data_IF_501800173480
#
_entry.id   IF_501800173480
#
_cell.length_a   1.000
_cell.length_b   1.000
_cell.length_c   1.000
_cell.angle_alpha   90.00
_cell.angle_beta   90.00
_cell.angle_gamma   90.00
#
_symmetry.space_group_name_H-M   'P 1'
#
loop_
_entity.id
_entity.type
_entity.pdbx_description
1 polymer ?
#
# COMPACT_ATOMS: atom_id res chain seq x y z
N UNK A 1 30.64 -2.14 -5.49
CA UNK A 1 30.48 -1.88 -4.52
C UNK A 1 29.01 -0.67 -4.82
N UNK A 2 27.89 -1.27 -4.97
CA UNK A 2 26.67 0.08 -5.71
C UNK A 2 26.52 0.53 -4.57
N UNK A 3 27.03 1.72 -3.63
CA UNK A 3 26.93 2.60 -2.85
C UNK A 3 26.08 3.59 -3.80
N UNK A 4 24.82 3.75 -3.22
CA UNK A 4 24.38 5.03 -3.78
C UNK A 4 22.89 4.93 -4.38
N UNK A 5 22.11 4.44 -4.41
CA UNK A 5 20.69 4.32 -4.56
C UNK A 5 19.42 3.27 -3.72
N UNK A 6 19.11 4.35 -2.85
CA UNK A 6 17.96 3.92 -1.71
C UNK A 6 17.28 2.51 -2.54
N UNK A 7 16.82 1.00 -1.84
CA UNK A 7 16.62 0.33 -2.56
C UNK A 7 14.92 0.64 -2.92
N UNK A 8 14.47 1.11 -2.48
CA UNK A 8 12.94 1.96 -3.24
C UNK A 8 12.92 2.82 -4.28
N UNK A 9 14.17 3.60 -4.62
CA UNK A 9 14.13 4.36 -5.29
C UNK A 9 14.33 3.72 -6.92
N UNK A 10 14.37 2.34 -6.75
CA UNK A 10 14.73 1.15 -8.15
C UNK A 10 13.69 0.59 -8.38
N UNK A 11 12.64 1.05 -7.60
CA UNK A 11 10.61 0.28 -7.79
C UNK A 11 10.78 1.36 -9.44
N UNK A 12 10.05 0.20 -10.03
CA UNK A 12 9.74 0.84 -11.49
C UNK A 12 7.53 0.77 -11.58
N UNK A 13 7.45 1.91 -11.67
CA UNK A 13 5.94 2.28 -11.43
C UNK A 13 5.15 0.98 -11.68
N UNK A 14 5.35 0.06 -12.41
CA UNK A 14 4.36 -1.30 -12.82
C UNK A 14 4.87 -2.37 -11.25
N UNK A 15 6.01 -2.24 -10.58
CA UNK A 15 5.81 -2.89 -9.33
C UNK A 15 5.42 -2.00 -7.97
N UNK A 16 5.25 -1.02 -7.84
CA UNK A 16 4.57 -0.05 -6.85
C UNK A 16 3.39 -0.39 -7.48
N UNK A 17 2.54 -0.59 -8.29
CA UNK A 17 1.43 -0.93 -9.23
C UNK A 17 0.99 -2.08 -7.74
N UNK A 18 2.05 -2.84 -8.57
CA UNK A 18 1.57 -4.59 -8.07
C UNK A 18 1.32 -4.40 -5.99
N UNK A 19 2.28 -3.73 -5.72
CA UNK A 19 2.05 -3.71 -4.21
C UNK A 19 1.35 -2.74 -3.53
N UNK A 20 0.91 -1.94 -4.63
CA UNK A 20 -0.88 -1.17 -4.12
C UNK A 20 -1.47 -1.98 -4.07
N UNK A 21 -1.72 -3.24 -4.94
CA UNK A 21 -2.48 -4.31 -5.22
C UNK A 21 -2.57 -5.41 -3.81
N UNK A 22 -1.76 -5.44 -3.98
CA UNK A 22 -1.43 -6.68 -2.60
C UNK A 22 -2.03 -6.11 -1.43
N UNK A 23 -1.15 -4.64 -0.76
CA UNK A 23 -2.15 -3.56 -0.08
C UNK A 23 -3.80 -3.50 -0.06
N UNK A 24 -4.32 -3.47 -1.23
CA UNK A 24 -5.54 -3.54 -1.68
C UNK A 24 -6.29 -4.77 -1.12
N UNK A 25 -5.44 -5.74 -1.62
CA UNK A 25 -6.31 -6.97 -1.08
C UNK A 25 -5.99 -7.44 0.64
N UNK A 26 -4.99 -6.99 1.29
CA UNK A 26 -4.75 -7.48 2.54
C UNK A 26 -5.88 -6.31 3.25
N UNK A 27 -5.77 -5.18 2.90
CA UNK A 27 -7.01 -4.02 3.41
C UNK A 27 -8.34 -4.46 3.42
N UNK A 28 -8.76 -5.10 2.19
CA UNK A 28 -9.86 -6.05 2.13
C UNK A 28 -10.11 -7.38 3.19
N UNK A 29 -9.22 -8.19 3.42
CA UNK A 29 -9.09 -9.51 4.17
C UNK A 29 -9.08 -8.67 5.66
N UNK A 30 -8.30 -7.59 6.16
CA UNK A 30 -8.13 -7.20 7.38
C UNK A 30 -9.57 -6.67 7.89
N UNK A 31 -10.83 -5.89 7.03
CA UNK A 31 -11.93 -5.40 6.59
C UNK A 31 -12.88 -6.32 7.89
N UNK A 32 -12.59 -7.95 7.37
CA UNK A 32 -13.36 -9.04 6.99
C UNK A 32 -13.50 -9.19 9.04
N UNK A 33 -12.29 -8.41 9.88
CA UNK A 33 -11.91 -9.10 11.28
C UNK A 33 -12.20 -7.53 11.83
N UNK A 34 -12.87 -6.80 11.59
CA UNK A 34 -13.21 -5.54 11.64
C UNK A 34 -14.97 -6.02 12.81
N UNK A 35 -14.70 -5.33 13.93
CA UNK A 35 -15.70 -6.12 14.67
C UNK A 35 -16.50 -5.05 14.97
N UNK A 36 -18.15 -4.80 15.03
CA UNK A 36 -18.63 -3.51 15.39
C UNK A 36 -19.01 -3.04 16.47
N UNK A 37 -19.20 -2.23 16.89
CA UNK A 37 -18.80 -1.25 18.09
C UNK A 37 -17.46 -0.77 18.52
N UNK A 38 -16.56 -1.65 17.66
CA UNK A 38 -15.14 -1.36 18.41
C UNK A 38 -14.33 -0.70 17.32
N UNK A 39 -14.23 0.51 16.83
CA UNK A 39 -13.76 0.62 16.36
C UNK A 39 -12.28 0.81 16.17
N UNK A 40 -11.70 0.16 16.90
CA UNK A 40 -9.99 0.10 16.87
C UNK A 40 -9.62 -1.18 16.18
N UNK A 41 -11.03 -1.82 15.65
CA UNK A 41 -10.26 -3.14 15.08
C UNK A 41 -10.29 -2.63 13.08
N UNK A 42 -10.84 -1.79 13.25
CA UNK A 42 -10.70 -1.43 11.89
C UNK A 42 -9.66 -0.62 11.25
N UNK A 43 -8.66 0.09 12.51
CA UNK A 43 -7.77 0.41 12.25
C UNK A 43 -6.60 0.25 11.33
N UNK A 44 -5.81 -1.48 11.28
CA UNK A 44 -5.43 -1.91 10.63
C UNK A 44 -5.92 -2.05 9.05
N UNK A 45 -6.62 -2.12 8.72
CA UNK A 45 -7.91 -1.90 7.77
C UNK A 45 -6.97 -0.53 7.22
N UNK A 46 -7.94 0.57 7.51
CA UNK A 46 -7.56 2.03 6.92
C UNK A 46 -6.26 2.32 6.95
N UNK A 47 -5.51 1.99 7.45
CA UNK A 47 -3.85 1.81 7.44
C UNK A 47 -3.74 1.40 6.30
N UNK A 48 -3.48 0.49 6.12
CA UNK A 48 -3.39 -0.46 4.65
C UNK A 48 -3.55 -0.24 3.65
N UNK A 49 -5.75 0.66 3.98
CA UNK A 49 -5.90 1.13 2.31
C UNK A 49 -5.72 2.47 2.60
N UNK A 50 -4.95 3.10 3.17
CA UNK A 50 -4.25 4.16 2.92
C UNK A 50 -3.10 4.37 2.59
N UNK A 51 -2.04 3.20 2.68
CA UNK A 51 -1.02 3.21 2.15
C UNK A 51 -1.08 2.54 0.78
N UNK A 52 -1.94 1.60 0.40
CA UNK A 52 -2.32 1.24 -1.15
C UNK A 52 -2.58 2.80 -2.14
N UNK A 53 -3.54 3.33 -1.41
CA UNK A 53 -3.84 4.82 -2.16
C UNK A 53 -2.48 5.39 -2.54
N UNK A 54 -2.04 5.76 -1.34
CA UNK A 54 -0.36 6.20 -1.50
C UNK A 54 0.63 5.88 -2.74
N UNK A 55 0.72 4.75 -2.93
CA UNK A 55 1.47 3.56 -3.82
C UNK A 55 0.62 3.69 -5.25
N UNK A 56 -0.73 3.52 -5.30
CA UNK A 56 -1.48 4.01 -6.50
C UNK A 56 -0.89 4.84 -7.07
N UNK A 57 -0.96 6.61 -6.12
CA UNK A 57 -0.70 7.69 -6.62
C UNK A 57 1.00 7.62 -6.90
N UNK A 58 1.60 7.22 -6.16
CA UNK A 58 3.33 7.27 -6.27
C UNK A 58 3.35 6.65 -7.80
N UNK A 59 3.18 5.09 -8.21
CA UNK A 59 2.94 5.07 -9.37
C UNK A 59 2.06 5.31 -10.87
N UNK A 60 1.20 6.48 -10.16
CA UNK A 60 0.64 7.21 -11.35
C UNK A 60 1.78 8.21 -11.99
N UNK A 61 2.29 8.95 -10.58
CA UNK A 61 3.05 9.85 -10.35
C UNK A 61 4.55 9.84 -11.48
N UNK A 62 5.05 8.45 -11.31
CA UNK A 62 6.40 7.92 -12.27
C UNK A 62 6.08 7.66 -13.29
N UNK A 63 5.02 7.41 -14.02
CA UNK A 63 4.38 7.02 -15.51
C UNK A 63 4.33 8.38 -15.99
N UNK A 64 4.01 9.28 -15.48
CA UNK A 64 3.68 11.16 -16.17
C UNK A 64 5.45 11.55 -16.75
#
# INVERSE_FOLDING_TARGET
MTEGKYPGELASPQQIHELAEEYRKAATLLLQLGRSGKPLTRAPFRLSAIHGIGLYLTALLLQR
#
